data_IF_704806979822
#
_entry.id   IF_704806979822
#
_cell.length_a   1.000
_cell.length_b   1.000
_cell.length_c   1.000
_cell.angle_alpha   90.00
_cell.angle_beta   90.00
_cell.angle_gamma   90.00
#
_symmetry.space_group_name_H-M   'P 1'
#
loop_
_entity.id
_entity.type
_entity.pdbx_description
1 polymer ?
#
# COMPACT_ATOMS: atom_id res chain seq x y z
N UNK A 1 -22.23 -14.73 -77.75
CA UNK A 1 -22.14 -15.25 -76.41
C UNK A 1 -21.22 -14.16 -75.47
N UNK A 2 -22.25 -13.87 -74.88
CA UNK A 2 -21.48 -13.09 -73.96
C UNK A 2 -20.91 -13.94 -72.02
N UNK A 3 -19.72 -13.92 -72.36
CA UNK A 3 -19.16 -14.52 -70.46
C UNK A 3 -19.26 -13.87 -69.77
N UNK A 4 -19.67 -13.89 -68.74
CA UNK A 4 -20.04 -13.59 -67.55
C UNK A 4 -18.96 -13.55 -66.55
N UNK A 5 -18.20 -12.59 -66.25
CA UNK A 5 -16.90 -12.87 -65.13
C UNK A 5 -17.39 -12.71 -64.00
N UNK A 6 -16.84 -13.76 -62.58
CA UNK A 6 -17.82 -13.79 -61.37
C UNK A 6 -17.29 -12.88 -61.02
N UNK A 7 -17.45 -11.26 -59.95
CA UNK A 7 -17.39 -10.47 -58.99
C UNK A 7 -16.63 -11.25 -57.96
N UNK A 8 -15.53 -11.53 -57.19
CA UNK A 8 -15.23 -12.03 -56.27
C UNK A 8 -15.17 -10.93 -54.92
N UNK A 9 -16.35 -11.11 -53.93
CA UNK A 9 -15.88 -9.76 -53.32
C UNK A 9 -15.33 -10.60 -52.15
N UNK A 10 -14.47 -9.95 -52.02
CA UNK A 10 -13.15 -9.88 -50.74
C UNK A 10 -13.71 -8.84 -49.21
N UNK A 11 -13.95 -10.17 -48.10
CA UNK A 11 -14.84 -9.92 -47.45
C UNK A 11 -13.76 -9.46 -46.28
N UNK A 12 -13.23 -8.17 -46.49
CA UNK A 12 -12.80 -7.92 -44.85
C UNK A 12 -13.26 -7.69 -43.81
N UNK A 13 -12.72 -9.02 -43.32
CA UNK A 13 -13.22 -9.24 -41.79
C UNK A 13 -11.73 -8.44 -40.99
N UNK A 14 -13.26 -7.23 -40.52
CA UNK A 14 -12.08 -5.91 -39.13
C UNK A 14 -12.21 -6.71 -38.33
N UNK A 15 -11.23 -7.24 -37.46
CA UNK A 15 -10.73 -7.81 -36.25
C UNK A 15 -10.74 -6.29 -35.05
N UNK A 16 -12.36 -6.46 -34.44
CA UNK A 16 -12.01 -5.34 -33.39
C UNK A 16 -11.13 -5.83 -32.45
N UNK A 17 -10.23 -5.00 -31.82
CA UNK A 17 -9.12 -5.40 -30.74
C UNK A 17 -10.19 -4.67 -29.50
N UNK A 18 -10.93 -5.43 -28.75
CA UNK A 18 -11.37 -4.82 -27.27
C UNK A 18 -10.22 -3.82 -27.20
N UNK A 19 -10.49 -2.69 -26.25
CA UNK A 19 -9.76 -1.99 -25.44
C UNK A 19 -8.90 -3.11 -24.34
N UNK A 20 -8.13 -3.12 -24.47
CA UNK A 20 -7.50 -3.91 -22.82
C UNK A 20 -7.95 -2.91 -21.68
N UNK A 21 -8.86 -3.43 -21.19
CA UNK A 21 -9.47 -2.31 -19.82
C UNK A 21 -8.30 -2.34 -18.86
N UNK A 22 -7.96 -1.38 -18.46
CA UNK A 22 -7.72 -1.03 -17.01
C UNK A 22 -7.85 -1.18 -16.28
N UNK A 23 -7.54 -2.57 -15.38
CA UNK A 23 -8.16 -2.82 -14.11
C UNK A 23 -8.18 -1.77 -13.24
N UNK A 24 -8.98 -1.14 -12.91
CA UNK A 24 -9.12 -0.11 -11.73
C UNK A 24 -9.12 -1.17 -10.40
N UNK A 25 -8.32 -1.09 -9.73
CA UNK A 25 -8.19 -1.26 -8.44
C UNK A 25 -9.47 -0.50 -7.75
N UNK A 26 -10.07 -1.69 -6.88
CA UNK A 26 -11.35 -0.52 -6.58
C UNK A 26 -11.10 0.19 -5.23
N UNK A 27 -11.02 0.61 -4.63
CA UNK A 27 -11.16 1.72 -3.18
C UNK A 27 -11.56 0.75 -2.44
N UNK A 28 -10.44 0.90 -1.09
CA UNK A 28 -10.78 -0.19 -0.01
C UNK A 28 -11.83 0.11 0.16
N UNK A 29 -12.34 -0.90 0.92
CA UNK A 29 -13.38 -1.22 1.89
C UNK A 29 -13.57 0.14 2.60
N UNK A 30 -14.97 0.89 2.47
CA UNK A 30 -15.16 1.82 3.48
C UNK A 30 -14.66 1.59 4.81
N UNK A 31 -14.30 1.57 5.76
CA UNK A 31 -13.63 1.78 7.14
C UNK A 31 -12.45 0.95 7.78
N UNK A 32 -11.97 0.43 6.32
CA UNK A 32 -10.52 -0.33 6.19
C UNK A 32 -9.57 0.74 6.87
N UNK A 33 -8.29 1.29 7.66
CA UNK A 33 -7.59 2.03 7.92
C UNK A 33 -6.12 1.95 6.69
N UNK A 34 -6.39 0.42 6.13
CA UNK A 34 -5.42 0.39 5.26
C UNK A 34 -6.18 0.68 3.82
N UNK A 35 -5.14 2.01 3.10
CA UNK A 35 -5.40 2.46 1.97
C UNK A 35 -4.47 1.00 0.56
N UNK A 36 -3.83 0.41 1.20
CA UNK A 36 -3.13 -0.51 0.32
C UNK A 36 -2.32 -1.69 1.30
N UNK A 37 -3.68 -2.84 1.56
CA UNK A 37 -3.49 -3.78 2.26
C UNK A 37 -2.79 -5.21 1.72
N UNK A 38 -1.55 -5.16 0.57
CA UNK A 38 -1.08 -6.08 0.27
C UNK A 38 0.08 -5.91 -0.57
N UNK A 39 1.39 -6.65 -0.26
CA UNK A 39 2.80 -6.14 -1.05
C UNK A 39 2.77 -6.53 -2.61
N UNK A 40 1.90 -5.41 -2.99
CA UNK A 40 1.64 -5.61 -4.38
C UNK A 40 3.22 -5.29 -5.26
N UNK A 41 3.42 -6.07 -5.66
CA UNK A 41 5.47 -5.97 -6.70
C UNK A 41 4.71 -5.06 -7.95
N UNK A 42 3.61 -5.04 -8.50
CA UNK A 42 3.13 -4.36 -9.64
C UNK A 42 2.63 -2.90 -9.79
N UNK A 43 2.49 -2.34 -7.98
CA UNK A 43 1.99 -1.20 -7.88
C UNK A 43 2.83 -0.41 -8.21
N UNK A 44 2.28 0.71 -7.99
CA UNK A 44 3.16 2.04 -8.34
C UNK A 44 2.91 2.77 -6.72
N UNK A 45 3.78 2.85 -6.24
CA UNK A 45 3.51 3.33 -5.00
C UNK A 45 3.79 5.10 -4.48
N UNK A 46 3.98 5.63 -5.71
CA UNK A 46 4.38 6.99 -5.57
C UNK A 46 3.01 7.25 -6.04
N UNK A 47 2.00 6.72 -6.67
CA UNK A 47 0.11 7.10 -7.03
C UNK A 47 -0.83 6.57 -5.78
N UNK A 48 -0.12 5.60 -5.08
CA UNK A 48 -1.13 4.68 -4.20
C UNK A 48 -0.60 6.04 -2.76
N UNK A 49 0.87 6.81 -2.86
CA UNK A 49 0.77 7.55 -1.89
C UNK A 49 0.11 9.08 -2.20
N UNK A 50 -0.28 9.44 -3.32
CA UNK A 50 -0.92 10.49 -3.62
C UNK A 50 -2.62 10.26 -3.09
N UNK A 51 -2.72 9.42 -3.67
CA UNK A 51 -4.51 8.65 -3.01
C UNK A 51 -4.55 8.70 -1.55
N UNK A 52 -3.33 8.18 -0.92
CA UNK A 52 -3.37 8.26 0.47
C UNK A 52 -3.82 9.08 1.32
N UNK A 53 -2.35 10.44 0.35
CA UNK A 53 -2.89 11.78 1.32
C UNK A 53 -3.95 12.43 1.09
N UNK A 54 -4.89 11.98 -0.50
CA UNK A 54 -6.23 12.79 -0.26
C UNK A 54 -7.14 12.17 0.46
N UNK A 55 -7.03 11.21 1.23
CA UNK A 55 -7.82 10.28 2.24
C UNK A 55 -7.68 10.81 3.68
N UNK A 56 -6.13 11.02 3.73
CA UNK A 56 -5.72 11.25 4.71
C UNK A 56 -5.99 12.28 5.46
N UNK A 57 -6.26 13.22 4.36
CA UNK A 57 -6.27 15.27 4.78
C UNK A 57 -7.83 15.05 4.90
N UNK A 58 -8.81 13.99 4.18
CA UNK A 58 -10.26 14.07 4.62
C UNK A 58 -10.67 13.47 5.53
N UNK A 59 -9.71 12.58 5.92
CA UNK A 59 -10.06 12.25 7.32
C UNK A 59 -9.11 12.64 8.79
N UNK A 60 -8.46 13.38 8.10
CA UNK A 60 -7.43 14.04 9.21
C UNK A 60 -6.52 12.91 9.79
N UNK A 61 -6.28 12.07 9.56
CA UNK A 61 -5.32 11.46 10.17
C UNK A 61 -3.85 11.15 9.42
N UNK A 62 -3.04 10.76 9.74
CA UNK A 62 -1.34 10.32 9.91
C UNK A 62 -1.69 9.10 9.18
N UNK A 63 0.15 9.05 8.41
CA UNK A 63 0.20 7.80 7.28
C UNK A 63 1.27 6.87 7.78
N UNK A 64 1.09 5.93 7.83
CA UNK A 64 2.01 5.09 7.94
C UNK A 64 2.17 4.08 6.90
N UNK A 65 3.52 4.12 6.17
CA UNK A 65 4.08 3.96 5.23
C UNK A 65 4.62 2.49 5.58
N UNK A 66 4.23 1.24 5.36
CA UNK A 66 4.64 -0.03 5.94
C UNK A 66 5.54 -1.35 4.79
N UNK A 67 6.80 -0.93 4.75
CA UNK A 67 7.60 -1.60 3.85
C UNK A 67 8.03 -2.74 4.28
N UNK A 68 7.99 -3.87 3.12
CA UNK A 68 8.27 -4.96 3.19
C UNK A 68 7.80 -5.55 2.23
N UNK A 69 7.47 -7.07 2.23
CA UNK A 69 6.63 -8.05 1.16
C UNK A 69 6.16 -9.16 1.72
N UNK A 70 5.58 -9.97 0.64
CA UNK A 70 4.74 -11.71 1.16
C UNK A 70 6.21 -12.25 1.54
N UNK A 71 7.25 -12.40 1.17
CA UNK A 71 8.33 -13.11 1.98
C UNK A 71 8.27 -12.80 3.60
N UNK A 72 7.94 -11.48 4.19
CA UNK A 72 8.86 -11.07 5.35
C UNK A 72 8.02 -11.57 6.40
N UNK A 73 8.11 -12.58 7.42
CA UNK A 73 7.57 -13.21 8.26
C UNK A 73 7.18 -12.26 9.32
N UNK A 74 8.02 -11.36 9.48
CA UNK A 74 7.71 -10.38 10.82
C UNK A 74 6.70 -8.94 10.04
N UNK A 75 7.02 -8.56 9.01
CA UNK A 75 5.32 -8.19 8.23
C UNK A 75 4.24 -8.80 8.81
N UNK A 76 4.11 -10.35 8.45
CA UNK A 76 2.75 -11.03 8.45
C UNK A 76 2.53 -11.28 10.03
N UNK A 77 3.55 -11.09 10.84
CA UNK A 77 3.45 -11.07 12.10
C UNK A 77 3.19 -9.71 12.91
N UNK A 78 3.05 -8.58 12.20
CA UNK A 78 3.00 -7.12 12.30
C UNK A 78 1.70 -7.10 12.03
N UNK A 79 0.83 -7.06 11.50
CA UNK A 79 -0.25 -7.04 10.86
C UNK A 79 -1.41 -8.19 11.71
N UNK A 80 -0.98 -9.79 12.12
CA UNK A 80 -1.76 -10.36 12.48
C UNK A 80 -1.78 -9.56 14.03
N UNK A 81 -0.54 -9.21 14.72
CA UNK A 81 -0.54 -8.60 15.80
C UNK A 81 -1.86 -7.17 16.14
N UNK A 82 -1.37 -6.41 15.57
CA UNK A 82 -2.47 -5.22 15.26
C UNK A 82 -4.10 -5.66 15.00
N UNK A 83 -4.34 -7.03 14.11
CA UNK A 83 -5.28 -7.18 14.41
C UNK A 83 -6.19 -7.63 15.51
N UNK A 84 -5.11 -8.67 16.35
CA UNK A 84 -5.44 -9.54 17.19
C UNK A 84 -5.98 -8.56 18.84
N UNK A 85 -4.91 -6.99 18.69
CA UNK A 85 -4.84 -6.34 19.88
C UNK A 85 -5.93 -5.35 19.62
N UNK A 86 -7.00 -5.44 20.64
CA UNK A 86 -8.38 -4.06 20.25
C UNK A 86 -7.94 -3.33 20.47
N UNK A 87 -7.00 -2.81 21.44
CA UNK A 87 -6.39 -1.13 21.75
C UNK A 87 -5.59 -0.82 20.66
N UNK A 88 -4.30 -1.83 20.16
CA UNK A 88 -3.77 -1.34 19.00
C UNK A 88 -4.51 -1.09 17.75
N UNK A 89 -5.31 -1.86 17.14
CA UNK A 89 -6.34 -1.76 16.36
C UNK A 89 -7.05 -0.48 16.37
N UNK A 90 -8.03 -0.28 17.64
CA UNK A 90 -8.65 1.23 17.72
C UNK A 90 -7.45 2.31 17.58
N UNK A 91 -6.75 2.06 18.36
CA UNK A 91 -5.86 3.77 17.44
C UNK A 91 -5.64 3.59 16.19
N UNK A 92 -5.13 2.48 15.81
CA UNK A 92 -4.76 2.69 14.57
C UNK A 92 -6.13 3.40 13.53
N UNK A 93 -7.17 2.62 13.81
CA UNK A 93 -8.20 3.18 12.48
C UNK A 93 -8.99 4.46 13.55
N UNK A 94 -8.38 4.69 14.61
CA UNK A 94 -8.74 6.20 14.91
C UNK A 94 -7.64 7.38 14.26
N UNK A 95 -6.43 7.26 14.39
CA UNK A 95 -5.35 7.96 14.07
C UNK A 95 -4.44 8.09 12.79
N UNK A 96 -4.69 6.79 12.25
CA UNK A 96 -3.96 6.11 10.83
C UNK A 96 -4.35 5.53 9.54
N UNK A 97 -3.69 5.93 8.56
CA UNK A 97 -3.95 5.12 7.35
C UNK A 97 -2.88 4.64 7.31
N UNK A 98 -2.76 3.00 6.79
CA UNK A 98 -1.18 1.87 6.12
C UNK A 98 -1.37 1.96 5.13
N UNK A 99 -0.55 2.61 4.24
CA UNK A 99 -0.29 2.20 2.86
C UNK A 99 0.96 0.73 2.98
N UNK A 100 0.46 -0.23 2.41
CA UNK A 100 1.90 -1.38 2.34
C UNK A 100 2.75 -1.22 1.20
N UNK A 101 4.03 -1.17 1.08
CA UNK A 101 4.99 -1.18 -0.27
C UNK A 101 5.87 -1.98 -0.13
N UNK A 102 6.04 -2.78 -1.81
CA UNK A 102 6.85 -4.04 -1.70
C UNK A 102 7.97 -3.83 -1.50
N UNK A 103 8.67 -4.44 -1.23
CA UNK A 103 10.33 -4.50 -1.19
C UNK A 103 10.75 -5.89 -1.52
N UNK A 104 11.12 -6.37 -2.75
CA UNK A 104 11.30 -7.92 -3.05
C UNK A 104 12.40 -7.66 -3.86
N UNK A 105 13.07 -8.70 -4.31
CA UNK A 105 13.80 -9.12 -5.64
C UNK A 105 13.18 -8.68 -7.00
N UNK A 106 11.86 -9.15 -6.94
CA UNK A 106 11.02 -9.03 -8.24
C UNK A 106 10.73 -7.46 -8.63
N UNK A 107 10.95 -6.25 -7.80
CA UNK A 107 11.16 -4.76 -7.35
C UNK A 107 11.10 -4.10 -6.07
N UNK A 108 12.35 -3.55 -6.33
CA UNK A 108 13.19 -2.79 -5.10
C UNK A 108 12.07 -1.57 -4.80
N UNK A 109 11.52 -1.01 -5.00
CA UNK A 109 11.02 -0.11 -5.69
C UNK A 109 12.03 1.29 -5.01
N UNK A 110 13.11 1.29 -5.79
CA UNK A 110 13.76 2.19 -5.16
C UNK A 110 13.69 3.60 -5.46
N UNK A 111 13.00 3.81 -6.78
CA UNK A 111 12.85 5.14 -6.89
C UNK A 111 11.84 5.63 -6.15
N UNK A 112 11.31 4.68 -5.40
CA UNK A 112 10.30 5.74 -4.60
C UNK A 112 11.05 5.37 -3.21
N UNK A 113 11.27 4.47 -2.70
CA UNK A 113 12.09 4.40 -1.65
C UNK A 113 13.36 4.93 -0.76
N UNK A 114 13.99 5.26 -1.96
CA UNK A 114 15.20 6.20 -1.77
C UNK A 114 15.11 7.84 -1.76
N UNK A 115 14.12 8.41 -1.41
CA UNK A 115 13.31 9.57 -0.87
C UNK A 115 13.22 9.54 0.46
N UNK A 116 13.34 8.52 1.30
CA UNK A 116 13.56 8.09 2.56
C UNK A 116 14.32 7.77 2.99
N UNK A 117 14.23 7.91 4.53
CA UNK A 117 16.01 7.27 5.27
C UNK A 117 16.34 5.98 5.27
N UNK A 118 17.12 5.66 5.08
CA UNK A 118 17.51 3.85 5.04
C UNK A 118 16.95 2.96 5.97
N UNK A 119 16.19 1.77 5.60
CA UNK A 119 15.42 0.61 5.96
C UNK A 119 16.87 -0.51 6.92
N UNK A 120 17.16 -0.30 8.06
CA UNK A 120 17.97 -1.77 8.92
C UNK A 120 17.16 -2.79 8.56
N UNK A 121 15.73 -2.68 8.85
CA UNK A 121 15.07 -4.23 8.89
C UNK A 121 13.76 -3.76 8.26
N UNK A 122 12.54 -5.29 7.99
CA UNK A 122 11.75 -5.57 7.69
C UNK A 122 10.68 -6.15 8.89
N UNK A 123 9.46 -5.67 8.90
CA UNK A 123 8.73 -4.36 8.15
C UNK A 123 9.80 -3.28 8.82
N UNK A 124 9.34 -2.02 8.06
CA UNK A 124 10.05 -0.62 8.55
C UNK A 124 8.71 0.01 8.65
N UNK A 125 8.42 1.13 9.06
CA UNK A 125 7.31 2.30 9.34
C UNK A 125 7.73 3.37 8.78
N UNK A 126 7.46 4.39 8.27
CA UNK A 126 7.54 5.80 8.12
C UNK A 126 6.36 6.44 8.46
N UNK A 127 6.41 6.97 9.58
CA UNK A 127 5.17 8.20 9.87
C UNK A 127 5.34 9.50 9.11
N UNK A 128 4.24 9.70 8.01
CA UNK A 128 3.74 10.49 7.43
C UNK A 128 2.79 11.84 7.97
N UNK A 129 2.91 13.21 8.40
CA UNK A 129 1.64 13.71 8.08
C UNK A 129 0.89 13.72 6.66
N UNK A 130 -0.45 13.60 7.34
CA UNK A 130 -1.70 13.79 6.06
C UNK A 130 -1.20 14.59 4.85
N UNK A 131 -0.34 15.42 4.98
CA UNK A 131 -0.07 16.41 3.41
C UNK A 131 1.16 15.37 2.99
N UNK A 132 2.04 14.09 3.53
CA UNK A 132 2.95 13.26 3.14
C UNK A 132 4.38 13.39 3.48
N UNK A 133 4.17 14.71 4.23
CA UNK A 133 5.77 14.96 4.70
C UNK A 133 5.74 14.25 5.55
N UNK A 134 7.47 13.44 5.87
CA UNK A 134 8.02 12.18 6.34
C UNK A 134 7.95 13.26 7.52
N UNK A 135 7.37 12.40 9.14
CA UNK A 135 7.88 13.13 10.34
C UNK A 135 9.10 11.84 11.26
N UNK A 136 8.88 10.71 10.75
CA UNK A 136 9.65 9.67 11.63
C UNK A 136 9.97 8.77 10.95
N UNK A 137 11.13 8.11 11.16
CA UNK A 137 11.41 6.70 10.39
C UNK A 137 11.67 5.65 11.75
N UNK A 138 10.93 4.66 11.78
CA UNK A 138 10.78 4.03 12.80
C UNK A 138 11.56 2.21 12.24
N UNK A 139 12.80 1.44 13.06
CA UNK A 139 12.91 0.60 13.37
C UNK A 139 11.41 -0.33 14.20
N UNK A 140 10.97 -1.30 13.56
CA UNK A 140 10.13 -2.24 14.02
C UNK A 140 10.87 -3.01 15.31
N UNK A 141 11.85 -3.44 14.72
CA UNK A 141 12.71 -3.97 15.94
C UNK A 141 12.82 -3.46 17.39
N UNK A 142 12.39 -2.40 17.59
CA UNK A 142 12.04 -1.13 18.65
C UNK A 142 10.56 -1.82 18.71
N UNK A 143 10.12 -2.36 18.89
CA UNK A 143 8.66 -2.71 19.02
C UNK A 143 8.40 -4.19 19.62
N UNK A 144 9.78 -5.13 19.05
CA UNK A 144 9.58 -6.42 19.33
C UNK A 144 9.59 -6.99 20.70
N UNK A 145 9.09 -7.98 21.21
CA UNK A 145 9.67 -8.52 22.26
C UNK A 145 9.55 -10.07 22.22
N UNK A 146 10.76 -10.88 22.07
CA UNK A 146 10.75 -11.73 22.42
C UNK A 146 10.66 -12.86 20.86
N UNK A 147 10.03 -13.48 20.31
CA UNK A 147 9.29 -13.71 19.20
C UNK A 147 8.39 -13.31 18.49
N UNK A 148 7.66 -11.92 18.92
CA UNK A 148 6.76 -11.47 18.69
C UNK A 148 6.92 -9.95 19.28
N UNK A 149 5.76 -9.19 18.92
CA UNK A 149 5.86 -7.75 19.29
C UNK A 149 5.61 -7.46 20.59
N UNK A 150 5.42 -5.79 21.07
CA UNK A 150 5.20 -5.75 22.71
C UNK A 150 3.68 -4.30 22.47
N UNK A 151 2.49 -4.72 22.82
CA UNK A 151 1.82 -4.28 22.86
C UNK A 151 1.78 -3.04 23.21
N UNK A 152 2.23 -2.94 24.33
CA UNK A 152 2.73 -1.00 24.83
C UNK A 152 3.58 -0.42 24.12
N UNK A 153 4.73 -1.25 23.62
CA UNK A 153 5.87 -0.78 23.30
C UNK A 153 4.78 0.20 21.91
N UNK A 154 3.73 -0.60 21.25
CA UNK A 154 3.41 -0.41 20.05
C UNK A 154 2.26 0.54 20.29
N UNK A 155 1.52 0.69 21.43
CA UNK A 155 0.74 1.73 21.68
C UNK A 155 1.15 3.26 22.32
N UNK A 156 2.54 2.86 23.02
CA UNK A 156 3.20 4.01 23.38
C UNK A 156 3.86 4.80 21.80
N UNK A 157 4.02 4.10 21.01
CA UNK A 157 4.32 4.24 19.40
C UNK A 157 3.32 5.40 18.83
N UNK A 158 2.44 4.72 18.64
CA UNK A 158 1.09 5.06 18.35
C UNK A 158 0.52 6.46 19.27
N UNK A 159 0.61 6.32 20.27
CA UNK A 159 0.66 7.35 21.04
C UNK A 159 1.34 8.75 20.83
N UNK A 160 2.59 8.46 20.78
CA UNK A 160 3.62 9.79 20.28
C UNK A 160 3.02 10.47 18.92
N UNK A 161 2.72 9.50 17.89
CA UNK A 161 2.51 10.12 16.30
C UNK A 161 1.05 10.06 16.21
N UNK A 162 -0.08 9.58 17.38
CA UNK A 162 -1.28 9.88 17.40
C UNK A 162 -1.61 11.45 16.32
N UNK A 163 -2.72 12.24 15.36
CA UNK A 163 -2.72 13.53 14.85
C UNK A 163 -2.86 14.15 15.93
N UNK A 164 -2.63 15.67 16.01
CA UNK A 164 -3.56 16.58 17.00
C UNK A 164 -4.82 17.00 16.12
N UNK A 165 -5.46 17.15 17.42
CA UNK A 165 -7.13 17.10 16.46
C UNK A 165 -7.66 18.45 16.42
#
# INVERSE_FOLDING_TARGET
>A
MRGSKPLLAFLLLSLVVPPMGTVAQEPPAKGSFYTVAEYGIDRDPAADLRATVERAQAEGKRILIQVGGEWCGWCKLLDGFIHDHEAIFTKMEAGFLIMKVNYSRENYNEGFLGQYPDIPGYPHLYVLEKDGTLLYSKNTVELEEGRSYNEQAILDFLDEWMPEG
#
